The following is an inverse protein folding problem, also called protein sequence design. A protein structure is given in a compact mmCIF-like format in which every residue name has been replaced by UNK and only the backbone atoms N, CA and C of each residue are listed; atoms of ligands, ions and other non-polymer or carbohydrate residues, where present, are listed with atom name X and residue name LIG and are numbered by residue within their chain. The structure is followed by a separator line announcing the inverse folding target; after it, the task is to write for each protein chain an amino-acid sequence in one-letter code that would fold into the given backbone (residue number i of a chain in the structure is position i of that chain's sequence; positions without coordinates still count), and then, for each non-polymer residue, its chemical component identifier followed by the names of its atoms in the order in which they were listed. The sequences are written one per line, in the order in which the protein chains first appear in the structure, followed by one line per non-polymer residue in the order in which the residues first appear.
data_IF_772581855797
#
_entry.id   IF_772581855797
#
_cell.length_a   1.000
_cell.length_b   1.000
_cell.length_c   1.000
_cell.angle_alpha   90.00
_cell.angle_beta   90.00
_cell.angle_gamma   90.00
#
_symmetry.space_group_name_H-M   'P 1'
#
loop_
_entity.id
_entity.type
_entity.pdbx_description
1 polymer ?
#
# COMPACT_ATOMS: atom_id res chain seq x y z
N UNK A 1 -15.69 -0.43 11.27
CA UNK A 1 -15.61 0.81 11.03
C UNK A 1 -16.21 1.20 9.51
N UNK A 2 -17.28 1.80 9.23
CA UNK A 2 -17.35 2.40 7.70
C UNK A 2 -16.55 3.26 7.39
N UNK A 3 -16.09 3.60 6.46
CA UNK A 3 -15.14 4.35 5.52
C UNK A 3 -16.07 4.81 4.07
N UNK A 4 -16.85 6.22 4.00
CA UNK A 4 -16.68 6.57 3.01
C UNK A 4 -16.00 8.17 2.63
N UNK A 5 -15.33 7.28 1.13
CA UNK A 5 -14.81 8.26 0.37
C UNK A 5 -15.00 9.90 0.05
N UNK A 6 -16.47 10.08 0.05
CA UNK A 6 -17.15 11.28 -0.47
C UNK A 6 -16.64 12.43 1.01
N UNK A 7 -16.15 11.73 2.68
CA UNK A 7 -16.31 12.77 3.46
C UNK A 7 -14.85 13.18 3.16
N UNK A 8 -14.20 12.89 2.37
CA UNK A 8 -12.44 13.24 2.16
C UNK A 8 -12.26 13.82 1.03
N UNK A 9 -13.28 13.94 0.01
CA UNK A 9 -13.28 15.85 -1.06
C UNK A 9 -13.10 16.93 -0.45
N UNK A 10 -12.47 17.53 -0.87
CA UNK A 10 -12.12 18.94 -0.17
C UNK A 10 -12.26 19.96 -1.25
N UNK A 11 -11.95 19.28 -2.34
CA UNK A 11 -11.40 20.02 -3.77
C UNK A 11 -12.11 19.01 -5.66
N UNK A 12 -12.38 20.16 -6.17
CA UNK A 12 -12.49 19.19 -7.43
C UNK A 12 -11.67 18.44 -8.03
N UNK A 13 -10.46 18.89 -7.48
CA UNK A 13 -9.11 17.81 -7.66
C UNK A 13 -9.00 16.84 -6.64
N UNK A 14 -9.83 16.76 -5.60
CA UNK A 14 -9.57 15.38 -5.04
C UNK A 14 -10.60 14.21 -5.93
N UNK A 15 -11.95 15.21 -6.30
CA UNK A 15 -13.00 14.46 -7.51
C UNK A 15 -12.35 13.90 -8.27
N UNK A 16 -10.99 14.14 -9.09
CA UNK A 16 -10.00 13.93 -10.04
C UNK A 16 -9.24 12.75 -9.99
N UNK A 17 -8.90 12.61 -8.30
CA UNK A 17 -8.08 12.12 -8.18
C UNK A 17 -8.66 10.45 -7.44
N UNK A 18 -10.10 10.86 -7.10
CA UNK A 18 -10.80 9.51 -6.54
C UNK A 18 -11.23 9.12 -7.85
N UNK A 19 -11.96 9.54 -9.09
CA UNK A 19 -12.28 9.19 -10.37
C UNK A 19 -11.23 8.12 -10.90
N UNK A 20 -9.88 8.60 -11.06
CA UNK A 20 -8.36 7.71 -11.30
C UNK A 20 -8.26 6.76 -10.63
N UNK A 21 -8.49 6.67 -9.62
CA UNK A 21 -8.03 5.89 -8.68
C UNK A 21 -9.42 4.31 -8.88
N UNK A 22 -10.57 4.83 -9.16
CA UNK A 22 -11.55 4.08 -9.00
C UNK A 22 -11.02 3.44 -10.73
N UNK A 23 -10.62 4.20 -11.76
CA UNK A 23 -10.78 3.43 -13.17
C UNK A 23 -9.22 2.50 -12.97
N UNK A 24 -8.50 3.23 -12.30
CA UNK A 24 -7.09 2.19 -12.11
C UNK A 24 -7.31 0.97 -11.78
N UNK A 25 -8.30 0.69 -10.92
CA UNK A 25 -8.11 -0.33 -9.55
C UNK A 25 -9.63 -1.78 -10.37
N UNK A 26 -10.28 -1.00 -11.20
CA UNK A 26 -11.39 -1.59 -11.91
C UNK A 26 -11.00 -1.92 -13.15
N UNK A 27 -10.10 -2.08 -14.05
CA UNK A 27 -9.67 -2.40 -15.05
C UNK A 27 -10.22 -4.05 -15.38
N UNK A 28 -10.63 -4.45 -15.99
CA UNK A 28 -10.84 -6.00 -16.80
C UNK A 28 -9.76 -6.24 -17.04
N UNK A 29 -9.70 -7.90 -17.11
CA UNK A 29 -8.38 -8.64 -17.23
C UNK A 29 -8.10 -8.58 -19.01
N UNK A 30 -7.19 -7.75 -19.06
CA UNK A 30 -7.08 -7.52 -20.42
C UNK A 30 -7.30 -6.48 -21.84
N UNK A 31 -7.64 -5.20 -20.40
CA UNK A 31 -7.20 -3.99 -20.78
C UNK A 31 -5.83 -3.76 -21.39
N UNK A 32 -5.56 -3.48 -22.41
CA UNK A 32 -4.09 -2.51 -22.93
C UNK A 32 -4.08 -1.26 -22.17
N UNK A 33 -2.56 -1.10 -21.45
CA UNK A 33 -2.49 0.00 -20.84
C UNK A 33 -2.44 1.42 -21.48
N UNK A 34 -3.46 1.92 -22.03
CA UNK A 34 -3.57 3.01 -22.63
C UNK A 34 -4.56 3.62 -22.43
N UNK A 35 -4.86 5.34 -22.36
CA UNK A 35 -5.76 6.24 -21.77
C UNK A 35 -6.71 5.85 -23.59
N UNK A 36 -7.98 4.77 -23.50
CA UNK A 36 -8.48 4.90 -24.94
C UNK A 36 -9.37 5.82 -24.72
N UNK A 37 -10.02 5.81 -25.52
CA UNK A 37 -11.43 6.97 -25.66
C UNK A 37 -12.57 6.42 -24.94
N UNK A 38 -12.53 5.57 -24.46
CA UNK A 38 -13.66 4.68 -23.33
C UNK A 38 -13.51 5.46 -21.94
N UNK A 39 -11.99 5.06 -21.67
CA UNK A 39 -11.70 5.68 -20.25
C UNK A 39 -11.66 7.26 -19.94
N UNK A 40 -11.31 7.79 -21.27
CA UNK A 40 -11.59 9.22 -20.96
C UNK A 40 -13.11 9.45 -20.89
N UNK A 41 -13.76 9.08 -21.40
CA UNK A 41 -15.47 9.27 -21.27
C UNK A 41 -15.84 8.58 -19.89
N UNK A 42 -15.88 7.76 -19.60
CA UNK A 42 -16.01 6.52 -18.40
C UNK A 42 -15.42 7.88 -17.07
N UNK A 43 -14.24 8.84 -17.43
CA UNK A 43 -13.81 9.42 -15.72
C UNK A 43 -14.41 10.32 -16.87
N UNK A 44 -14.99 11.35 -17.60
CA UNK A 44 -16.16 12.44 -17.68
C UNK A 44 -17.12 12.26 -16.93
N UNK A 45 -17.50 11.12 -17.29
CA UNK A 45 -18.72 11.24 -17.01
C UNK A 45 -18.78 10.42 -15.25
N UNK A 46 -18.00 9.89 -14.64
CA UNK A 46 -17.69 9.59 -13.28
C UNK A 46 -17.41 11.01 -12.83
N UNK A 47 -16.52 11.93 -12.93
CA UNK A 47 -16.51 13.37 -12.42
C UNK A 47 -17.34 14.05 -12.49
N UNK A 48 -18.53 13.87 -13.80
CA UNK A 48 -19.93 14.61 -13.44
C UNK A 48 -20.64 14.13 -12.45
N UNK A 49 -21.13 12.95 -12.12
CA UNK A 49 -21.71 12.44 -11.25
C UNK A 49 -21.39 12.68 -10.17
N UNK A 50 -20.11 12.57 -9.47
CA UNK A 50 -19.17 12.65 -8.32
C UNK A 50 -19.46 14.02 -8.02
N UNK A 51 -18.93 14.67 -8.83
CA UNK A 51 -19.22 16.21 -8.76
C UNK A 51 -20.48 17.24 -8.27
N UNK A 52 -21.61 16.37 -9.31
CA UNK A 52 -22.76 16.45 -9.07
C UNK A 52 -23.40 16.17 -7.51
N UNK A 53 -22.65 15.00 -6.75
CA UNK A 53 -23.09 14.43 -5.70
C UNK A 53 -22.67 15.85 -4.19
N UNK A 54 -21.18 15.89 -4.84
CA UNK A 54 -20.38 16.33 -4.04
C UNK A 54 -20.71 17.81 -3.81
N UNK A 55 -21.46 18.73 -4.71
CA UNK A 55 -22.06 20.02 -4.22
C UNK A 55 -23.32 19.98 -4.01
N UNK A 56 -24.11 19.28 -5.12
CA UNK A 56 -25.66 19.45 -4.72
C UNK A 56 -27.01 17.99 -3.68
N UNK A 57 -25.87 17.19 -3.61
CA UNK A 57 -26.46 16.37 -2.73
C UNK A 57 -26.41 16.82 -1.06
N UNK A 58 -27.46 16.26 -0.51
CA UNK A 58 -27.62 16.53 1.24
C UNK A 58 -26.66 15.48 1.62
N UNK A 59 -25.97 15.82 2.94
CA UNK A 59 -24.41 15.06 3.33
C UNK A 59 -25.03 13.56 3.82
N UNK A 60 -26.07 12.97 3.77
CA UNK A 60 -26.27 11.67 3.68
C UNK A 60 -26.37 11.36 2.83
N UNK A 61 -26.70 11.68 1.53
CA UNK A 61 -26.64 11.54 -0.05
C UNK A 61 -25.39 11.41 -0.43
N UNK A 62 -24.21 11.88 0.29
CA UNK A 62 -22.72 11.82 -0.38
C UNK A 62 -21.73 10.26 -0.05
N UNK A 63 -22.63 8.96 -0.97
CA UNK A 63 -22.11 8.20 -0.72
C UNK A 63 -21.72 7.75 -2.87
N UNK A 64 -21.57 6.33 -2.51
CA UNK A 64 -21.11 5.59 -3.47
C UNK A 64 -23.21 4.85 -4.04
N UNK A 65 -23.54 4.75 -2.53
CA UNK A 65 -25.24 4.44 -3.00
C UNK A 65 -25.76 5.33 -4.12
N UNK A 66 -26.11 6.53 -3.46
CA UNK A 66 -26.01 7.37 -4.90
C UNK A 66 -25.52 7.58 -5.99
N UNK A 67 -24.32 7.22 -6.01
CA UNK A 67 -23.59 7.05 -6.96
C UNK A 67 -24.04 5.88 -8.27
N UNK A 68 -24.34 4.78 -7.58
CA UNK A 68 -24.94 3.85 -8.25
C UNK A 68 -26.27 4.06 -8.71
N UNK A 69 -27.16 4.85 -7.79
CA UNK A 69 -28.76 5.31 -8.13
C UNK A 69 -28.57 6.40 -9.35
N UNK A 70 -27.67 6.68 -9.69
CA UNK A 70 -27.50 7.64 -10.58
C UNK A 70 -27.08 7.35 -11.77
N UNK A 71 -26.11 6.01 -11.85
CA UNK A 71 -25.59 5.17 -13.08
C UNK A 71 -26.90 4.46 -13.61
N UNK A 72 -28.41 3.91 -12.75
CA UNK A 72 -28.53 3.02 -13.03
C UNK A 72 -30.55 3.68 -13.75
N UNK A 73 -30.02 4.97 -13.15
CA UNK A 73 -31.29 6.40 -13.57
C UNK A 73 -30.84 6.66 -15.23
N UNK A 74 -29.40 6.30 -14.99
CA UNK A 74 -29.13 6.82 -16.50
C UNK A 74 -29.23 5.95 -17.51
N UNK A 75 -30.50 6.24 -18.42
CA UNK A 75 -30.53 5.29 -20.03
C UNK A 75 -29.99 6.22 -21.29
N UNK A 76 -29.72 5.58 -22.13
CA UNK A 76 -29.33 5.79 -23.12
C UNK A 76 -30.50 4.96 -24.39
N UNK A 77 -31.16 5.27 -24.90
CA UNK A 77 -31.65 5.16 -26.22
C UNK A 77 -31.49 4.93 -27.60
N UNK A 78 -31.10 4.10 -28.28
CA UNK A 78 -30.33 3.98 -29.70
C UNK A 78 -31.04 4.75 -30.69
N UNK A 79 -32.77 4.60 -30.87
CA UNK A 79 -33.93 4.95 -31.83
C UNK A 79 -34.34 6.50 -31.22
N UNK A 80 -33.65 7.12 -29.92
CA UNK A 80 -34.08 8.09 -29.56
C UNK A 80 -33.21 8.98 -29.01
N UNK A 81 -32.60 10.25 -30.32
CA UNK A 81 -31.47 10.65 -29.70
C UNK A 81 -31.86 12.16 -28.85
N UNK A 82 -32.93 12.42 -28.92
CA UNK A 82 -33.50 13.66 -28.17
C UNK A 82 -34.40 12.94 -26.79
N UNK A 83 -34.19 11.56 -26.34
CA UNK A 83 -34.34 11.24 -25.34
C UNK A 83 -33.59 11.77 -23.69
N UNK A 84 -34.41 12.29 -22.70
CA UNK A 84 -33.82 12.69 -21.52
C UNK A 84 -33.69 11.42 -20.55
N UNK A 85 -32.96 11.01 -20.03
CA UNK A 85 -33.70 10.40 -18.63
C UNK A 85 -33.69 11.52 -17.62
N UNK A 86 -33.70 10.58 -16.06
CA UNK A 86 -33.88 11.66 -14.96
C UNK A 86 -32.53 12.49 -14.24
N UNK A 87 -31.49 11.52 -15.21
CA UNK A 87 -29.97 12.57 -14.31
C UNK A 87 -29.62 13.32 -15.61
N UNK A 88 -30.21 13.75 -16.84
CA UNK A 88 -30.09 14.74 -17.61
C UNK A 88 -31.10 15.65 -17.26
N UNK A 89 -32.39 15.49 -17.05
CA UNK A 89 -33.32 16.51 -16.14
C UNK A 89 -32.04 17.29 -15.34
N UNK A 90 -31.79 16.49 -13.92
CA UNK A 90 -30.93 17.02 -13.12
C UNK A 90 -29.62 18.18 -13.51
N UNK A 91 -29.24 17.75 -14.09
CA UNK A 91 -27.94 18.42 -15.07
C UNK A 91 -28.10 19.43 -15.64
N UNK A 92 -29.74 19.79 -16.57
CA UNK A 92 -30.25 21.16 -17.25
C UNK A 92 -30.53 21.81 -16.16
N UNK A 93 -31.26 21.17 -14.74
CA UNK A 93 -31.42 22.38 -14.18
C UNK A 93 -30.38 22.68 -13.17
N UNK A 94 -29.16 22.27 -13.04
CA UNK A 94 -28.15 22.82 -12.63
C UNK A 94 -27.78 23.76 -13.36
N UNK A 95 -27.52 23.48 -14.99
CA UNK A 95 -27.08 24.55 -15.71
C UNK A 95 -28.36 25.74 -16.07
N UNK A 96 -29.19 25.44 -15.46
CA UNK A 96 -29.95 26.72 -15.53
C UNK A 96 -29.86 27.22 -14.27
N UNK A 97 -29.29 27.43 -13.40
CA UNK A 97 -28.59 27.65 -11.97
C UNK A 97 -27.30 28.27 -11.89
N UNK A 98 -26.66 27.32 -12.86
CA UNK A 98 -24.79 27.92 -12.84
C UNK A 98 -24.47 26.96 -14.01
N UNK A 99 -24.43 28.06 -15.40
CA UNK A 99 -23.53 27.04 -16.64
C UNK A 99 -22.31 26.79 -16.57
N UNK A 100 -22.27 27.68 -15.16
CA UNK A 100 -20.21 27.33 -15.34
C UNK A 100 -20.20 25.97 -13.78
N UNK A 101 -21.01 25.35 -13.81
CA UNK A 101 -20.59 24.59 -12.85
C UNK A 101 -19.99 23.25 -13.10
N UNK A 102 -19.36 22.79 -12.46
CA UNK A 102 -18.05 22.07 -12.42
C UNK A 102 -18.45 20.95 -13.20
N UNK A 103 -19.28 20.20 -12.49
CA UNK A 103 -19.94 18.88 -12.67
C UNK A 103 -21.14 18.94 -14.31
N UNK A 104 -21.56 20.55 -14.37
CA UNK A 104 -22.33 20.47 -15.94
C UNK A 104 -21.37 20.35 -17.15
N UNK A 105 -20.17 21.27 -16.91
CA UNK A 105 -18.94 21.15 -17.95
C UNK A 105 -18.28 20.27 -17.91
N UNK A 106 -18.18 18.73 -16.86
CA UNK A 106 -17.87 17.75 -17.42
C UNK A 106 -19.24 16.44 -17.82
N UNK A 107 -20.39 16.81 -17.59
CA UNK A 107 -21.28 16.25 -18.18
C UNK A 107 -21.68 16.84 -19.30
N UNK A 108 -21.38 17.72 -19.87
CA UNK A 108 -21.62 18.22 -21.10
C UNK A 108 -20.32 17.52 -22.34
N UNK A 109 -19.54 17.30 -21.62
CA UNK A 109 -18.42 16.87 -22.39
C UNK A 109 -18.64 15.28 -22.70
N UNK A 110 -18.79 14.64 -21.72
CA UNK A 110 -19.62 13.31 -21.75
C UNK A 110 -20.85 13.03 -22.72
N UNK A 111 -22.23 14.08 -23.04
CA UNK A 111 -23.14 13.76 -24.03
C UNK A 111 -22.52 14.67 -25.34
N UNK A 112 -21.07 14.86 -25.61
CA UNK A 112 -20.94 14.77 -26.56
C UNK A 112 -20.79 13.28 -27.90
N UNK A 113 -20.77 12.43 -26.63
CA UNK A 113 -21.39 10.93 -27.10
C UNK A 113 -22.64 10.80 -27.14
N UNK A 114 -22.92 9.78 -28.44
CA UNK A 114 -24.36 10.00 -29.10
C UNK A 114 -25.01 8.46 -28.67
N UNK A 115 -25.91 8.02 -28.87
CA UNK A 115 -26.25 6.74 -29.31
C UNK A 115 -25.71 5.28 -28.75
N UNK A 116 -25.46 4.66 -29.84
CA UNK A 116 -24.48 3.72 -28.98
C UNK A 116 -23.23 3.44 -28.31
N UNK A 117 -22.80 5.11 -28.33
CA UNK A 117 -21.12 4.69 -27.64
C UNK A 117 -21.77 5.60 -26.02
N UNK A 118 -22.78 6.31 -25.88
CA UNK A 118 -23.45 6.39 -24.71
C UNK A 118 -23.30 4.98 -24.00
N UNK A 119 -24.69 4.60 -24.48
CA UNK A 119 -24.75 3.48 -24.15
C UNK A 119 -23.94 2.47 -23.59
N UNK A 120 -22.27 1.91 -24.44
CA UNK A 120 -21.86 1.42 -24.34
C UNK A 120 -20.41 2.02 -23.14
N UNK A 121 -20.87 3.35 -22.86
CA UNK A 121 -20.30 4.10 -21.88
C UNK A 121 -20.83 3.72 -20.44
N UNK A 122 -21.97 3.76 -20.68
CA UNK A 122 -23.16 3.55 -19.17
C UNK A 122 -22.72 2.03 -18.93
N UNK A 123 -22.73 0.95 -19.86
CA UNK A 123 -22.85 -0.16 -19.55
C UNK A 123 -21.28 -0.68 -19.15
N UNK A 124 -20.14 0.31 -19.14
CA UNK A 124 -18.97 -0.11 -18.89
C UNK A 124 -18.60 0.64 -17.40
N UNK A 125 -19.47 1.66 -17.10
CA UNK A 125 -19.25 2.48 -15.77
C UNK A 125 -20.07 1.48 -14.83
N UNK A 126 -21.25 0.89 -14.94
CA UNK A 126 -21.60 -0.27 -14.18
C UNK A 126 -21.23 -1.07 -14.04
N UNK A 127 -20.41 -1.52 -14.96
CA UNK A 127 -19.45 -2.84 -14.82
C UNK A 127 -18.12 -2.55 -13.94
N UNK A 128 -17.54 -1.60 -13.97
CA UNK A 128 -16.52 -1.03 -13.03
C UNK A 128 -17.16 -1.28 -11.61
N UNK A 129 -18.29 -0.63 -11.17
CA UNK A 129 -18.99 -0.80 -9.69
C UNK A 129 -19.59 -1.56 -9.49
N UNK A 130 -19.48 -3.01 -10.06
CA UNK A 130 -20.43 -4.19 -9.79
C UNK A 130 -20.09 -4.87 -8.43
N UNK A 131 -19.15 -4.78 -7.81
CA UNK A 131 -18.47 -4.92 -6.90
C UNK A 131 -19.72 -4.17 -5.58
N UNK A 132 -20.13 -2.76 -5.76
CA UNK A 132 -21.03 -2.24 -5.11
C UNK A 132 -22.25 -2.69 -4.95
N UNK A 133 -22.78 -4.12 -5.91
CA UNK A 133 -24.04 -4.46 -5.84
C UNK A 133 -24.01 -5.71 -4.53
N UNK A 134 -23.15 -5.65 -3.41
CA UNK A 134 -22.60 -6.42 -2.64
C UNK A 134 -23.28 -5.41 -1.54
N UNK A 135 -24.47 -5.71 -0.92
CA UNK A 135 -24.97 -4.75 0.36
C UNK A 135 -24.03 -4.51 1.25
N UNK A 136 -23.30 -5.53 1.82
CA UNK A 136 -22.17 -5.52 3.06
C UNK A 136 -21.20 -4.28 2.59
N UNK A 137 -20.71 -4.37 0.96
CA UNK A 137 -19.87 -3.41 0.43
C UNK A 137 -20.64 -1.97 0.70
N UNK A 138 -21.71 -1.94 0.23
CA UNK A 138 -22.65 -0.42 0.16
C UNK A 138 -23.02 0.53 1.63
N UNK A 139 -23.20 -0.77 2.64
CA UNK A 139 -23.23 -0.63 3.92
C UNK A 139 -21.93 -0.03 4.73
N UNK A 140 -21.12 -0.76 4.38
CA UNK A 140 -19.56 -0.28 4.87
C UNK A 140 -19.40 1.51 4.33
N UNK A 141 -19.48 1.78 3.37
CA UNK A 141 -19.28 2.53 2.39
C UNK A 141 -20.56 4.00 2.19
N UNK A 142 -21.28 3.72 3.12
CA UNK A 142 -22.51 4.64 3.55
C UNK A 142 -21.95 6.30 4.19
N UNK A 143 -21.55 5.79 5.23
CA UNK A 143 -21.13 6.47 6.28
C UNK A 143 -19.75 7.04 6.33
N UNK A 144 -18.98 7.49 7.30
CA UNK A 144 -17.52 7.67 7.54
C UNK A 144 -17.45 7.28 9.21
N UNK A 145 -16.48 6.76 9.42
CA UNK A 145 -16.24 6.75 11.17
C UNK A 145 -14.81 6.41 11.29
N UNK A 146 -14.14 6.84 9.94
CA UNK A 146 -12.52 6.44 10.29
C UNK A 146 -11.61 8.13 10.37
N UNK A 147 -12.32 8.77 10.39
CA UNK A 147 -11.49 10.36 10.27
C UNK A 147 -10.16 10.25 10.00
N UNK A 148 -10.01 9.93 9.05
CA UNK A 148 -8.57 9.65 8.44
C UNK A 148 -7.55 11.02 8.45
N UNK A 149 -8.65 12.31 8.59
CA UNK A 149 -7.89 13.74 8.35
C UNK A 149 -7.13 13.74 9.81
N UNK A 150 -7.69 13.15 11.09
CA UNK A 150 -7.26 13.06 12.35
C UNK A 150 -5.70 12.47 12.14
N UNK A 151 -5.25 11.71 11.53
CA UNK A 151 -4.19 10.46 11.43
C UNK A 151 -3.18 11.75 11.35
N UNK A 152 -2.10 11.29 12.64
CA UNK A 152 -0.92 12.41 12.47
C UNK A 152 -1.34 13.63 13.17
N UNK A 153 -2.07 13.70 14.23
CA UNK A 153 -2.48 14.89 15.16
C UNK A 153 -2.28 13.96 16.07
N UNK A 154 -2.95 12.80 16.34
CA UNK A 154 -2.63 12.47 17.58
C UNK A 154 -2.07 10.85 17.63
N UNK A 155 -1.75 10.25 18.54
CA UNK A 155 -1.26 8.70 18.36
C UNK A 155 -2.44 7.54 17.70
N UNK A 156 -2.16 7.26 17.30
CA UNK A 156 -3.61 6.73 16.11
C UNK A 156 -2.94 5.55 15.52
N UNK A 157 -3.47 4.20 16.11
CA UNK A 157 -3.34 3.06 15.01
C UNK A 157 -4.89 2.77 14.56
N UNK A 158 -4.51 2.51 13.01
CA UNK A 158 -5.57 2.00 11.91
C UNK A 158 -5.10 0.61 11.21
N UNK A 159 -5.95 -0.27 11.21
CA UNK A 159 -5.93 -1.39 10.80
C UNK A 159 -6.83 -1.32 9.45
N UNK A 160 -5.84 -1.99 8.38
CA UNK A 160 -6.70 -2.20 7.52
C UNK A 160 -6.40 -3.57 6.64
N UNK A 161 -7.77 -4.28 7.36
CA UNK A 161 -8.15 -5.79 7.09
C UNK A 161 -7.87 -6.05 5.55
N UNK A 162 -7.39 -7.06 4.83
CA UNK A 162 -7.81 -6.88 3.42
C UNK A 162 -7.76 -8.67 3.55
N UNK A 163 -8.22 -9.49 2.15
CA UNK A 163 -8.17 -10.76 1.55
C UNK A 163 -6.47 -10.86 1.14
N UNK A 164 -6.08 -11.73 1.62
CA UNK A 164 -4.82 -12.42 0.96
C UNK A 164 -5.02 -13.41 -0.52
N UNK A 165 -6.44 -13.79 -0.80
CA UNK A 165 -6.61 -15.08 -1.53
C UNK A 165 -7.75 -13.95 -2.53
N UNK A 166 -8.42 -12.89 -2.43
CA UNK A 166 -9.18 -12.11 -2.90
C UNK A 166 -9.10 -10.92 -3.33
N UNK A 167 -8.94 -10.21 -4.08
CA UNK A 167 -8.75 -8.70 -5.00
C UNK A 167 -9.98 -8.29 -5.28
N UNK A 168 -10.81 -8.75 -5.29
CA UNK A 168 -12.24 -8.18 -5.44
C UNK A 168 -12.41 -6.66 -4.78
N UNK A 169 -11.93 -6.44 -3.74
CA UNK A 169 -12.13 -4.93 -2.89
C UNK A 169 -11.15 -3.85 -2.95
N UNK A 170 -10.28 -4.86 -3.73
CA UNK A 170 -8.38 -3.89 -3.64
C UNK A 170 -8.91 -2.68 -3.97
N UNK A 171 -9.40 -2.09 -4.56
CA UNK A 171 -10.05 -0.92 -5.13
C UNK A 171 -10.31 -0.17 -4.08
N UNK A 172 -10.99 -0.51 -2.80
CA UNK A 172 -11.26 0.43 -1.76
C UNK A 172 -10.27 1.07 -0.67
N UNK A 173 -9.37 -0.13 -1.11
CA UNK A 173 -8.10 -0.22 -0.31
C UNK A 173 -6.87 0.74 -0.56
N UNK A 174 -7.11 0.83 -2.40
CA UNK A 174 -6.39 1.71 -2.81
C UNK A 174 -7.07 3.49 -2.92
N UNK A 175 -8.21 3.47 -2.90
CA UNK A 175 -9.05 4.77 -2.56
C UNK A 175 -8.45 5.26 -1.71
N UNK A 176 -8.44 4.24 -0.12
CA UNK A 176 -8.58 4.82 1.07
C UNK A 176 -6.87 5.43 1.14
N UNK A 177 -5.88 4.41 0.77
CA UNK A 177 -4.61 4.96 0.76
C UNK A 177 -4.36 6.01 -0.14
N UNK A 178 -4.97 5.84 -1.08
CA UNK A 178 -4.58 7.48 -2.29
C UNK A 178 -5.35 8.79 -1.58
N UNK A 179 -6.30 8.64 -0.17
CA UNK A 179 -6.85 9.91 0.34
C UNK A 179 -5.97 10.09 1.01
N UNK A 180 -5.39 8.76 2.44
CA UNK A 180 -4.91 8.88 3.30
C UNK A 180 -3.36 9.64 3.02
N UNK A 181 -2.68 9.57 2.46
CA UNK A 181 -1.45 10.02 2.18
C UNK A 181 -1.85 11.55 1.61
N UNK A 182 -2.88 11.40 0.26
CA UNK A 182 -2.85 12.79 -0.04
C UNK A 182 -3.14 14.17 1.36
N UNK A 183 -4.35 13.79 2.24
CA UNK A 183 -4.75 14.20 3.59
C UNK A 183 -3.73 14.68 4.48
N UNK A 184 -2.77 13.52 4.87
CA UNK A 184 -1.30 13.28 5.75
C UNK A 184 -0.61 14.51 4.62
N UNK A 185 -0.58 14.41 3.48
CA UNK A 185 0.34 15.24 2.84
C UNK A 185 -0.36 17.15 3.17
N UNK A 186 -1.05 17.22 2.25
CA UNK A 186 -1.79 18.40 2.81
C UNK A 186 -2.14 19.04 3.68
N UNK A 187 -2.26 18.08 4.88
CA UNK A 187 -2.35 18.80 6.43
C UNK A 187 -1.13 19.26 6.70
N UNK A 188 0.20 18.36 6.49
CA UNK A 188 1.49 18.88 6.80
C UNK A 188 1.95 20.20 6.53
N UNK A 189 1.76 20.72 4.97
CA UNK A 189 1.71 21.23 4.26
C UNK A 189 0.92 22.66 4.51
N UNK A 190 -0.29 22.48 4.43
CA UNK A 190 -0.80 23.86 5.53
C UNK A 190 -1.45 24.19 6.58
N UNK A 191 -1.50 22.97 7.46
CA UNK A 191 -1.53 23.30 8.38
C UNK A 191 -0.59 23.31 9.41
N UNK A 192 0.39 22.21 9.36
CA UNK A 192 2.05 22.13 10.47
C UNK A 192 3.07 22.54 9.53
N UNK A 193 2.97 23.53 8.97
CA UNK A 193 4.55 23.93 8.07
C UNK A 193 5.54 23.11 7.43
N UNK A 194 4.84 21.82 7.23
CA UNK A 194 5.37 21.21 6.63
C UNK A 194 5.85 19.69 6.89
N UNK A 195 5.79 19.59 8.38
CA UNK A 195 5.89 18.34 9.52
C UNK A 195 4.75 18.09 10.34
N UNK A 196 4.10 16.48 10.05
CA UNK A 196 2.76 16.22 10.90
C UNK A 196 3.38 16.31 11.94
N UNK A 197 2.80 16.56 13.14
CA UNK A 197 3.36 16.61 15.02
C UNK A 197 3.47 15.35 15.36
N UNK A 198 2.97 14.26 14.49
CA UNK A 198 3.16 12.84 15.37
C UNK A 198 3.12 12.27 13.85
N UNK A 199 4.64 11.08 14.04
CA UNK A 199 5.18 10.44 12.71
C UNK A 199 4.20 9.82 12.47
N UNK A 200 3.64 9.21 11.19
CA UNK A 200 2.90 8.22 10.43
C UNK A 200 3.80 7.20 9.92
N UNK A 201 3.37 5.71 10.18
CA UNK A 201 3.96 4.72 9.91
C UNK A 201 3.21 4.14 8.97
N UNK A 202 3.08 4.01 7.87
CA UNK A 202 2.49 2.89 6.68
C UNK A 202 3.43 1.33 6.95
N UNK A 203 2.45 0.85 7.78
CA UNK A 203 3.10 -0.91 7.54
C UNK A 203 2.65 -1.60 6.33
N UNK A 204 2.84 -1.66 4.82
CA UNK A 204 1.91 -2.09 3.64
C UNK A 204 2.50 -3.38 3.27
N UNK A 205 1.58 -4.42 3.98
CA UNK A 205 1.84 -5.69 3.97
C UNK A 205 1.46 -6.38 3.10
N UNK A 206 1.56 -7.16 2.47
CA UNK A 206 1.25 -7.80 0.97
C UNK A 206 0.93 -6.63 -0.30
N UNK A 207 1.93 -5.98 -0.13
CA UNK A 207 1.24 -4.08 -1.05
C UNK A 207 0.75 -4.60 -2.07
N UNK A 208 1.31 -5.59 -2.78
CA UNK A 208 0.66 -6.43 -4.08
C UNK A 208 -1.11 -6.59 -4.18
N UNK A 209 -1.44 -6.90 -2.92
CA UNK A 209 -3.39 -6.62 -2.75
C UNK A 209 -3.63 -5.33 -2.73
N UNK A 210 -2.64 -4.33 -2.16
CA UNK A 210 -3.66 -3.39 -1.64
C UNK A 210 -4.45 -2.34 -3.13
N UNK A 211 -4.20 -2.88 -4.68
CA UNK A 211 -4.10 -2.53 -5.72
C UNK A 211 -2.87 -1.54 -6.13
N UNK A 212 -3.30 -0.32 -7.16
CA UNK A 212 -2.11 0.90 -7.51
C UNK A 212 -2.94 1.70 -6.67
N UNK A 213 -1.96 2.20 -6.18
CA UNK A 213 -2.42 3.97 -5.26
C UNK A 213 -1.47 4.52 -6.64
N UNK A 214 -2.73 5.24 -7.29
CA UNK A 214 -1.56 6.86 -8.35
C UNK A 214 -0.48 7.18 -8.05
N UNK A 215 0.51 7.00 -8.75
CA UNK A 215 1.32 8.19 -8.60
C UNK A 215 2.31 7.85 -7.57
N UNK A 216 2.38 6.60 -6.93
CA UNK A 216 3.21 6.52 -5.75
C UNK A 216 4.69 6.30 -5.78
N UNK A 217 4.85 6.19 -7.21
CA UNK A 217 6.77 6.87 -6.87
C UNK A 217 6.98 8.18 -6.62
N UNK A 218 5.89 9.19 -7.26
CA UNK A 218 6.16 10.45 -6.80
C UNK A 218 5.97 10.61 -5.30
N UNK A 219 4.94 9.93 -4.60
CA UNK A 219 4.62 10.29 -3.39
C UNK A 219 5.92 9.70 -2.65
N UNK A 220 6.22 8.36 -2.55
CA UNK A 220 7.40 7.83 -1.54
C UNK A 220 8.72 8.72 -1.45
N UNK A 221 8.56 9.16 -2.62
CA UNK A 221 10.15 10.24 -2.74
C UNK A 221 9.83 11.98 -1.72
N UNK A 222 8.32 11.95 -1.39
CA UNK A 222 8.20 12.94 -1.08
C UNK A 222 7.53 13.18 0.65
N UNK A 223 7.28 12.24 0.74
CA UNK A 223 6.67 11.96 2.75
C UNK A 223 7.53 11.75 3.34
N UNK A 224 8.89 11.55 3.30
CA UNK A 224 10.12 11.48 4.28
C UNK A 224 9.64 12.94 4.81
N UNK A 225 9.40 14.01 4.52
CA UNK A 225 9.94 15.04 4.74
C UNK A 225 8.52 15.75 5.59
N UNK A 226 7.48 15.32 5.48
CA UNK A 226 6.11 15.14 5.81
C UNK A 226 6.06 14.66 7.40
N UNK A 227 7.54 14.02 8.30
CA UNK A 227 7.04 12.42 8.88
C UNK A 227 6.33 11.50 8.42
N UNK A 228 5.91 11.40 7.43
CA UNK A 228 5.62 10.05 6.78
C UNK A 228 6.38 8.85 6.17
N UNK A 229 6.51 7.98 7.28
CA UNK A 229 7.13 6.77 6.36
C UNK A 229 6.42 5.55 5.94
N UNK A 230 6.65 4.76 5.06
CA UNK A 230 5.90 3.37 4.43
C UNK A 230 7.09 1.97 4.36
N UNK A 231 6.55 1.23 4.85
CA UNK A 231 7.23 -0.18 4.59
C UNK A 231 6.64 -0.73 3.99
N UNK A 232 7.06 -1.03 2.93
CA UNK A 232 6.42 -2.32 1.31
C UNK A 232 6.95 -3.72 2.17
N UNK A 233 6.13 -4.44 1.54
CA UNK A 233 6.34 -5.68 1.93
C UNK A 233 5.64 -6.63 0.64
N UNK A 234 6.76 -7.35 0.40
CA UNK A 234 6.06 -8.03 -0.73
C UNK A 234 7.00 -9.90 -0.81
N UNK A 235 5.97 -10.15 -1.75
CA UNK A 235 6.95 -12.00 -1.90
C UNK A 235 8.16 -11.86 -2.99
N UNK A 236 7.77 -10.62 -3.95
CA UNK A 236 8.96 -10.47 -5.02
C UNK A 236 8.76 -9.02 -5.29
N UNK A 237 10.20 -8.89 -6.10
CA UNK A 237 9.70 -7.65 -6.59
C UNK A 237 8.91 -7.79 -8.34
N UNK A 238 8.91 -9.15 -9.12
CA UNK A 238 8.23 -8.96 -9.44
C UNK A 238 6.55 -8.71 -9.51
N UNK A 239 6.04 -8.76 -8.12
CA UNK A 239 4.34 -8.27 -8.07
C UNK A 239 4.38 -6.97 -8.04
N UNK A 240 5.80 -5.56 -7.64
CA UNK A 240 5.63 -4.75 -7.95
C UNK A 240 5.81 -4.39 -9.00
N UNK A 241 6.53 -4.49 -10.00
CA UNK A 241 6.63 -4.48 -11.86
C UNK A 241 5.18 -4.78 -12.31
N UNK A 242 3.99 -5.41 -11.94
CA UNK A 242 3.40 -6.21 -12.24
C UNK A 242 2.17 -4.78 -12.31
N UNK A 243 2.20 -4.49 -11.43
CA UNK A 243 0.99 -3.23 -10.82
C UNK A 243 2.09 -1.92 -11.60
N UNK A 244 3.38 -1.26 -11.20
CA UNK A 244 3.71 0.04 -11.37
C UNK A 244 4.43 -0.01 -12.21
N UNK A 245 4.78 -1.19 -13.46
CA UNK A 245 5.32 -1.30 -14.38
C UNK A 245 7.23 -0.52 -14.10
N UNK A 246 7.48 0.10 -15.12
CA UNK A 246 8.25 1.15 -15.03
C UNK A 246 9.11 1.93 -14.05
N UNK A 247 7.69 2.46 -13.53
CA UNK A 247 7.78 3.23 -12.17
C UNK A 247 8.43 2.33 -10.99
N UNK A 248 8.05 1.39 -10.86
CA UNK A 248 8.86 0.31 -9.66
C UNK A 248 9.92 0.03 -9.22
N UNK A 249 10.80 0.52 -10.28
CA UNK A 249 12.21 1.04 -9.72
C UNK A 249 12.47 2.36 -9.05
N UNK A 250 11.86 3.20 -9.58
CA UNK A 250 11.84 4.59 -8.83
C UNK A 250 11.33 4.06 -7.89
N UNK A 251 10.44 3.55 -6.72
CA UNK A 251 9.54 2.78 -5.78
C UNK A 251 11.06 2.15 -4.73
N UNK A 252 11.55 1.58 -5.80
CA UNK A 252 12.46 0.82 -4.81
C UNK A 252 13.93 1.84 -4.55
N UNK A 253 13.94 2.19 -5.29
CA UNK A 253 15.33 3.46 -5.64
C UNK A 253 14.87 4.48 -4.62
N UNK A 254 13.81 4.54 -4.00
CA UNK A 254 13.21 5.85 -2.88
C UNK A 254 12.86 5.44 -1.57
N UNK A 255 13.16 4.04 -1.46
CA UNK A 255 13.41 3.09 -0.20
C UNK A 255 14.59 3.26 0.29
N UNK A 256 15.25 3.72 1.21
CA UNK A 256 16.48 3.45 2.33
C UNK A 256 16.88 2.57 2.22
N UNK A 257 16.02 1.78 3.27
CA UNK A 257 16.57 0.32 3.17
C UNK A 257 15.93 -1.12 2.80
N UNK A 258 16.29 -1.78 2.25
CA UNK A 258 16.02 -2.89 1.43
C UNK A 258 16.53 -4.45 2.68
N UNK A 259 15.33 -4.89 3.03
CA UNK A 259 15.87 -6.11 3.48
C UNK A 259 15.18 -7.20 3.08
N UNK A 260 16.14 -8.28 2.13
CA UNK A 260 15.93 -9.31 1.70
C UNK A 260 15.75 -10.78 2.85
N UNK A 261 14.21 -10.86 3.14
CA UNK A 261 14.26 -12.52 3.65
C UNK A 261 14.55 -13.70 3.24
N UNK A 262 15.56 -13.87 2.08
CA UNK A 262 15.27 -15.08 1.34
C UNK A 262 13.63 -14.83 -0.06
N UNK A 263 14.59 -16.10 -1.09
CA UNK A 263 13.23 -16.19 -1.94
C UNK A 263 13.61 -17.12 -3.85
N UNK A 264 13.42 -17.00 -4.38
CA UNK A 264 13.65 -18.30 -5.15
C UNK A 264 13.51 -17.32 -6.82
N UNK A 265 12.64 -16.35 -6.69
CA UNK A 265 12.30 -15.74 -7.61
C UNK A 265 13.52 -14.90 -8.75
N UNK A 266 13.62 -14.98 -10.01
CA UNK A 266 14.82 -14.85 -10.54
C UNK A 266 15.05 -13.60 -10.28
N UNK A 267 14.15 -12.76 -11.02
CA UNK A 267 14.48 -11.12 -11.14
C UNK A 267 15.10 -10.64 -9.66
N UNK A 268 14.01 -10.89 -8.25
CA UNK A 268 14.75 -10.14 -7.06
C UNK A 268 16.34 -11.38 -6.74
N UNK A 269 16.22 -12.24 -6.84
CA UNK A 269 17.99 -13.04 -6.78
C UNK A 269 18.98 -12.13 -8.15
N UNK A 270 18.79 -11.96 -8.84
CA UNK A 270 19.44 -11.11 -9.89
C UNK A 270 19.60 -9.31 -9.58
N UNK A 271 18.46 -9.08 -9.04
CA UNK A 271 18.85 -7.62 -8.38
C UNK A 271 19.56 -6.94 -7.19
N UNK A 272 19.31 -8.24 -6.20
CA UNK A 272 19.88 -8.73 -4.91
C UNK A 272 21.51 -8.80 -5.52
N UNK A 273 21.78 -9.88 -6.46
CA UNK A 273 23.46 -9.83 -6.83
C UNK A 273 24.20 -8.76 -7.35
N UNK A 274 23.46 -8.03 -7.85
CA UNK A 274 23.72 -6.84 -8.63
C UNK A 274 24.21 -5.75 -8.10
N UNK A 275 23.11 -5.64 -6.68
CA UNK A 275 23.71 -4.37 -5.79
C UNK A 275 24.55 -4.77 -4.56
N UNK A 276 24.41 -6.54 -4.08
CA UNK A 276 25.58 -6.44 -3.50
C UNK A 276 27.56 -6.04 -4.19
N UNK A 277 27.30 -6.43 -5.60
CA UNK A 277 28.06 -6.12 -6.05
C UNK A 277 29.09 -6.99 -6.37
N UNK A 278 31.09 -6.58 -6.89
CA UNK A 278 31.94 -7.59 -6.97
C UNK A 278 32.85 -7.81 -6.46
N UNK A 279 33.80 -8.71 -5.93
CA UNK A 279 35.07 -8.51 -5.25
C UNK A 279 36.04 -8.68 -6.71
N UNK A 280 36.90 -8.68 -6.41
CA UNK A 280 37.94 -8.82 -7.27
C UNK A 280 38.94 -10.08 -6.69
N UNK A 281 38.97 -11.04 -7.39
CA UNK A 281 40.04 -12.49 -7.52
C UNK A 281 40.66 -12.48 -8.18
N UNK A 282 42.15 -12.90 -7.68
CA UNK A 282 43.11 -13.40 -8.35
C UNK A 282 43.26 -14.70 -9.02
N UNK A 283 43.17 -15.39 -10.45
CA UNK A 283 42.98 -16.43 -10.58
C UNK A 283 44.43 -16.50 -11.34
N UNK A 284 44.77 -17.85 -10.99
CA UNK A 284 46.34 -18.18 -12.04
C UNK A 284 45.45 -19.44 -13.28
N UNK A 285 45.87 -18.75 -13.89
CA UNK A 285 46.13 -20.31 -15.18
C UNK A 285 47.93 -20.85 -15.77
N UNK A 286 47.78 -21.99 -15.72
CA UNK A 286 48.75 -22.48 -15.53
C UNK A 286 49.27 -23.26 -17.15
N UNK A 287 49.63 -23.16 -17.94
CA UNK A 287 49.81 -23.11 -18.97
C UNK A 287 51.03 -24.41 -19.61
N UNK A 288 50.76 -25.27 -19.79
CA UNK A 288 52.18 -26.62 -20.09
C UNK A 288 51.85 -26.67 -21.41
N UNK A 289 53.07 -26.19 -21.99
CA UNK A 289 53.69 -27.09 -23.46
C UNK A 289 54.56 -27.70 -23.59
N UNK A 290 53.97 -29.32 -23.52
CA UNK A 290 54.96 -30.31 -24.19
C UNK A 290 54.99 -30.47 -25.67
N UNK A 291 56.57 -29.54 -25.81
CA UNK A 291 57.65 -29.89 -26.51
C UNK A 291 58.71 -30.48 -26.08
N UNK A 292 60.17 -30.39 -27.02
CA UNK A 292 60.91 -30.74 -26.64
C UNK A 292 61.58 -29.96 -25.59
N UNK A 293 61.14 -28.68 -25.31
CA UNK A 293 61.78 -28.30 -23.92
C UNK A 293 60.04 -27.89 -23.15
N UNK A 294 60.11 -28.71 -22.20
CA UNK A 294 58.62 -27.61 -20.68
C UNK A 294 58.83 -26.45 -20.36
N UNK A 295 58.14 -25.78 -20.77
CA UNK A 295 57.69 -24.69 -20.60
C UNK A 295 56.56 -24.30 -19.33
N UNK A 296 56.43 -23.54 -18.33
CA UNK A 296 55.73 -23.55 -17.49
C UNK A 296 55.55 -21.76 -17.48
N UNK A 297 54.10 -21.94 -18.01
CA UNK A 297 53.69 -20.02 -18.17
C UNK A 297 52.92 -19.87 -17.09
N UNK A 298 53.01 -19.25 -15.57
CA UNK A 298 51.82 -18.71 -14.65
C UNK A 298 51.43 -17.22 -15.35
N UNK A 299 49.95 -17.57 -15.73
CA UNK A 299 49.59 -15.96 -16.06
C UNK A 299 48.18 -15.74 -14.87
N UNK A 300 48.46 -14.39 -14.44
CA UNK A 300 47.84 -13.88 -13.60
C UNK A 300 46.63 -13.30 -14.48
N UNK A 301 45.68 -13.54 -13.86
CA UNK A 301 44.20 -12.27 -14.05
C UNK A 301 43.62 -12.11 -12.70
N UNK A 302 43.08 -10.98 -13.19
CA UNK A 302 42.04 -10.77 -12.10
C UNK A 302 41.04 -10.35 -12.35
N UNK A 303 39.86 -10.99 -11.70
CA UNK A 303 38.73 -11.30 -12.47
C UNK A 303 37.92 -10.81 -11.24
N UNK A 304 36.64 -10.20 -11.79
CA UNK A 304 35.49 -9.50 -10.75
C UNK A 304 34.60 -10.65 -10.60
N UNK A 305 34.60 -11.07 -9.25
CA UNK A 305 33.63 -12.15 -9.26
C UNK A 305 32.29 -11.53 -7.93
N UNK A 306 31.01 -11.91 -8.69
CA UNK A 306 29.56 -11.61 -7.34
C UNK A 306 30.15 -11.85 -6.46
N UNK A 307 30.20 -10.93 -5.47
CA UNK A 307 30.50 -11.23 -3.47
C UNK A 307 29.14 -12.44 -3.49
N UNK A 308 27.86 -12.64 -3.73
CA UNK A 308 27.22 -13.50 -4.12
C UNK A 308 26.31 -13.70 -5.21
N UNK A 309 26.45 -15.31 -5.63
CA UNK A 309 25.90 -15.35 -7.65
C UNK A 309 24.38 -15.29 -6.66
N UNK A 310 23.76 -15.36 -8.06
CA UNK A 310 22.17 -15.86 -7.98
C UNK A 310 21.75 -17.23 -7.41
N UNK A 311 22.80 -18.28 -7.39
CA UNK A 311 22.69 -19.39 -6.68
C UNK A 311 22.98 -19.65 -5.64
N UNK A 312 23.97 -19.14 -4.73
CA UNK A 312 24.31 -18.44 -3.57
C UNK A 312 23.41 -17.91 -2.98
N UNK A 313 22.57 -16.85 -3.44
CA UNK A 313 21.60 -16.61 -3.05
C UNK A 313 20.05 -16.94 -2.46
N UNK A 314 19.73 -17.84 -3.84
CA UNK A 314 19.04 -18.81 -4.12
C UNK A 314 19.05 -19.69 -2.54
N UNK A 315 19.86 -20.04 -2.31
CA UNK A 315 19.88 -21.58 -1.49
C UNK A 315 20.33 -20.66 -0.13
N UNK A 316 20.24 -19.81 0.45
CA UNK A 316 20.66 -18.62 1.77
C UNK A 316 19.96 -19.35 2.75
N UNK A 317 20.73 -19.61 3.89
CA UNK A 317 20.25 -20.41 4.83
C UNK A 317 18.72 -19.78 5.16
N UNK A 318 18.09 -20.28 5.61
CA UNK A 318 16.55 -19.77 5.96
C UNK A 318 16.45 -18.82 7.36
N UNK A 319 17.62 -19.18 8.26
CA UNK A 319 18.07 -17.90 9.41
C UNK A 319 18.45 -16.76 9.27
N UNK A 320 19.06 -16.81 8.17
CA UNK A 320 20.11 -15.28 7.19
C UNK A 320 19.29 -14.44 6.43
N UNK A 321 19.60 -12.81 6.69
CA UNK A 321 19.11 -12.36 5.55
C UNK A 321 20.30 -11.15 5.26
N UNK A 322 19.73 -10.41 4.36
CA UNK A 322 20.76 -9.85 3.76
C UNK A 322 19.57 -8.01 3.57
N UNK A 323 20.36 -6.85 4.66
CA UNK A 323 19.89 -5.67 4.78
C UNK A 323 20.64 -4.91 3.80
N UNK A 324 20.32 -3.95 3.42
CA UNK A 324 21.25 -2.67 2.69
C UNK A 324 20.44 -1.22 3.28
N UNK A 325 21.36 0.04 3.00
CA UNK A 325 21.13 0.54 3.88
C UNK A 325 21.64 1.75 2.85
N UNK A 326 21.17 2.42 2.38
CA UNK A 326 21.56 3.58 1.58
C UNK A 326 22.70 4.46 2.08
N UNK A 327 24.11 4.18 1.58
CA UNK A 327 25.24 4.60 2.09
C UNK A 327 26.07 4.08 2.89
N UNK A 328 25.50 2.87 3.42
CA UNK A 328 26.44 1.81 3.38
C UNK A 328 26.33 0.73 2.87
N UNK A 329 27.56 -0.23 3.19
CA UNK A 329 28.24 -1.29 2.58
C UNK A 329 26.71 -2.79 2.88
N UNK A 330 26.33 -3.54 2.23
CA UNK A 330 25.01 -4.45 2.37
C UNK A 330 25.88 -5.24 3.68
N UNK A 331 25.06 -5.90 4.43
CA UNK A 331 24.62 -6.92 5.57
C UNK A 331 24.38 -7.64 5.60
N UNK A 332 25.04 -9.32 5.71
CA UNK A 332 24.74 -10.48 5.86
C UNK A 332 24.35 -10.80 7.22
N UNK A 333 23.03 -11.08 7.53
CA UNK A 333 23.01 -11.06 8.97
C UNK A 333 21.96 -12.06 9.33
N UNK A 334 21.75 -12.61 10.58
CA UNK A 334 20.95 -13.85 11.03
C UNK A 334 19.37 -12.80 11.19
N UNK A 335 18.21 -13.89 11.10
CA UNK A 335 16.80 -13.21 11.21
C UNK A 335 16.77 -13.35 12.92
N UNK A 336 16.06 -12.09 13.01
CA UNK A 336 15.52 -12.40 14.35
C UNK A 336 14.52 -13.25 14.60
N UNK A 337 15.08 -14.61 15.74
CA UNK A 337 14.78 -15.18 16.06
C UNK A 337 13.09 -14.70 17.07
N UNK A 338 11.83 -14.98 16.62
CA UNK A 338 10.54 -14.44 17.23
C UNK A 338 10.34 -14.87 18.40
N UNK A 339 11.15 -15.88 19.07
CA UNK A 339 10.55 -16.98 19.82
C UNK A 339 11.15 -16.48 20.73
N UNK A 340 12.53 -15.61 20.65
CA UNK A 340 13.09 -14.61 21.69
C UNK A 340 11.90 -13.44 22.27
N UNK A 341 11.32 -13.16 21.38
CA UNK A 341 10.55 -11.67 21.64
C UNK A 341 9.90 -11.99 23.32
N UNK A 342 9.88 -11.07 24.10
CA UNK A 342 9.05 -11.12 25.02
C UNK A 342 7.92 -11.15 25.16
N UNK A 343 7.07 -11.05 23.80
CA UNK A 343 6.04 -11.14 23.72
C UNK A 343 5.43 -11.97 23.39
N UNK A 344 5.94 -13.16 22.79
CA UNK A 344 6.32 -14.80 22.28
C UNK A 344 5.10 -15.25 22.93
N UNK A 345 5.38 -15.49 24.50
CA UNK A 345 4.45 -16.14 25.28
C UNK A 345 2.94 -15.77 24.70
N UNK A 346 2.40 -14.76 24.44
CA UNK A 346 0.97 -14.25 24.27
C UNK A 346 0.66 -14.59 22.49
N UNK A 347 1.42 -15.28 21.65
CA UNK A 347 1.05 -15.82 20.77
C UNK A 347 -0.31 -17.09 20.78
N UNK A 348 -1.07 -16.85 20.36
CA UNK A 348 -2.16 -18.10 20.29
C UNK A 348 -1.61 -19.69 19.35
N UNK A 349 -1.22 -20.11 20.55
CA UNK A 349 -0.72 -21.45 20.07
C UNK A 349 -1.73 -22.27 19.55
N UNK A 350 -1.73 -22.83 17.98
CA UNK A 350 -2.54 -23.39 17.47
C UNK A 350 -3.16 -24.80 18.02
N UNK A 351 -2.71 -25.28 19.58
CA UNK A 351 -3.13 -26.49 20.26
C UNK A 351 -3.96 -26.13 21.88
N UNK A 352 -5.28 -26.90 20.89
CA UNK A 352 -6.60 -26.82 21.68
C UNK A 352 -7.64 -25.50 21.14
N UNK A 353 -8.14 -26.34 20.30
CA UNK A 353 -10.05 -25.75 20.04
C UNK A 353 -10.56 -25.16 21.79
N UNK A 354 -10.24 -24.59 22.81
CA UNK A 354 -11.19 -24.53 23.96
C UNK A 354 -12.11 -22.99 22.88
N UNK A 355 -14.01 -23.58 23.57
CA UNK A 355 -14.28 -22.80 23.46
C UNK A 355 -14.13 -21.47 24.31
N UNK A 356 -14.17 -20.46 23.51
CA UNK A 356 -13.77 -19.31 24.16
C UNK A 356 -15.35 -18.85 24.90
N UNK A 357 -15.54 -18.89 26.14
CA UNK A 357 -16.26 -18.10 26.59
C UNK A 357 -16.44 -16.84 26.77
N UNK A 358 -16.90 -16.27 26.80
CA UNK A 358 -17.03 -14.42 26.58
C UNK A 358 -16.75 -14.12 28.10
N UNK A 359 -17.00 -14.70 28.70
CA UNK A 359 -17.24 -14.13 30.10
C UNK A 359 -15.61 -14.40 30.65
N UNK A 360 -14.25 -14.97 29.85
CA UNK A 360 -13.18 -15.40 30.10
C UNK A 360 -12.41 -14.22 29.82
N UNK A 361 -12.59 -13.68 28.54
CA UNK A 361 -11.80 -12.53 27.41
C UNK A 361 -12.17 -11.09 28.45
N UNK A 362 -13.70 -10.77 28.87
CA UNK A 362 -13.78 -9.67 29.39
C UNK A 362 -13.18 -9.49 30.77
N UNK A 363 -12.38 -10.30 31.50
CA UNK A 363 -12.07 -10.23 33.08
C UNK A 363 -10.53 -10.15 32.68
N UNK A 364 -10.14 -10.77 32.16
CA UNK A 364 -8.63 -10.65 31.07
C UNK A 364 -7.85 -9.14 30.45
N UNK A 365 -8.77 -8.52 30.11
CA UNK A 365 -8.46 -7.27 29.48
C UNK A 365 -7.43 -6.13 31.38
N UNK A 366 -6.45 -5.43 31.09
CA UNK A 366 -6.11 -4.90 31.68
C UNK A 366 -6.66 -3.48 31.73
N UNK A 367 -6.99 -2.65 33.01
CA UNK A 367 -7.72 -1.53 32.60
C UNK A 367 -6.67 -0.53 31.84
N UNK A 368 -7.58 0.41 30.77
CA UNK A 368 -6.86 0.97 30.47
C UNK A 368 -5.91 2.10 30.99
N UNK A 369 -5.32 2.07 31.80
CA UNK A 369 -4.53 3.43 32.58
C UNK A 369 -3.53 3.16 32.93
N UNK A 370 -2.70 3.31 31.96
CA UNK A 370 -1.45 3.90 31.74
C UNK A 370 -0.58 4.25 30.19
N UNK A 371 -0.11 5.25 30.01
CA UNK A 371 0.17 5.59 28.49
C UNK A 371 1.54 4.29 28.61
N UNK A 372 1.55 3.63 27.75
CA UNK A 372 2.15 2.84 27.24
C UNK A 372 3.20 3.64 26.83
N UNK A 373 4.55 3.88 26.81
CA UNK A 373 5.71 4.74 26.04
C UNK A 373 5.96 3.42 24.67
N UNK A 374 5.13 4.16 23.78
CA UNK A 374 5.63 3.74 22.68
C UNK A 374 7.08 4.00 22.52
N UNK A 375 8.34 3.36 22.17
CA UNK A 375 9.90 3.92 21.71
C UNK A 375 9.68 4.40 20.18
N UNK A 376 9.12 5.85 20.12
CA UNK A 376 9.64 6.31 18.38
C UNK A 376 10.80 5.70 18.17
N UNK A 377 10.91 5.22 17.33
CA UNK A 377 12.19 5.22 16.19
C UNK A 377 12.87 6.21 15.63
N UNK A 378 11.73 7.52 15.81
CA UNK A 378 12.27 9.00 15.49
C UNK A 378 13.71 9.01 16.42
N UNK A 379 12.97 8.99 17.75
CA UNK A 379 14.37 9.29 18.74
C UNK A 379 15.42 8.55 18.74
N UNK A 380 15.04 7.29 18.37
CA UNK A 380 16.51 6.74 17.55
C UNK A 380 17.29 7.34 16.34
N UNK A 381 16.35 7.61 15.34
CA UNK A 381 16.98 8.03 14.00
C UNK A 381 17.60 9.10 14.40
N UNK A 382 16.99 10.21 14.73
CA UNK A 382 18.04 11.51 15.21
C UNK A 382 18.52 11.23 16.43
N UNK A 383 19.05 10.45 17.24
CA UNK A 383 19.96 10.28 17.36
C UNK A 383 21.31 9.24 17.16
N UNK A 384 20.92 8.54 16.03
CA UNK A 384 21.59 7.97 15.70
C UNK A 384 22.35 8.64 14.59
N UNK A 385 21.62 9.74 13.59
CA UNK A 385 22.15 10.94 12.64
C UNK A 385 23.42 11.38 13.40
N UNK A 386 22.77 11.79 15.17
CA UNK A 386 24.12 12.66 15.75
C UNK A 386 24.75 11.88 15.86
N UNK A 387 25.02 10.54 16.03
CA UNK A 387 25.82 9.57 16.57
C UNK A 387 26.73 8.75 15.59
N UNK A 388 26.25 8.78 13.92
CA UNK A 388 26.93 8.89 12.88
C UNK A 388 27.95 9.64 12.99
N UNK A 389 27.47 11.28 12.83
CA UNK A 389 28.86 12.29 12.67
C UNK A 389 29.53 12.27 13.80
N UNK A 390 29.41 11.62 15.08
CA UNK A 390 30.54 11.62 15.90
C UNK A 390 31.34 10.11 15.56
N UNK A 391 31.23 9.29 14.98
CA UNK A 391 31.51 7.98 14.66
C UNK A 391 32.42 8.02 14.01
N UNK A 392 32.71 9.61 12.85
CA UNK A 392 33.54 9.73 11.84
C UNK A 392 35.23 9.55 12.55
N UNK A 393 35.26 9.68 13.99
CA UNK A 393 36.49 10.01 14.60
C UNK A 393 37.06 8.59 15.40
N UNK A 394 36.35 7.31 15.38
CA UNK A 394 36.53 6.28 15.87
C UNK A 394 37.33 5.01 14.80
N UNK A 395 37.87 3.68 15.74
CA UNK A 395 38.69 2.93 14.75
C UNK A 395 37.08 2.36 14.01
N UNK A 396 37.88 1.72 12.96
CA UNK A 396 36.88 0.49 11.82
C UNK A 396 35.90 0.28 12.32
N UNK A 397 36.89 -1.17 13.49
CA UNK A 397 36.37 -1.86 14.19
C UNK A 397 35.19 -1.84 15.20
N UNK A 398 35.44 -0.60 15.97
CA UNK A 398 34.34 -0.10 17.26
C UNK A 398 33.38 0.17 16.15
N UNK A 399 32.98 0.84 15.24
CA UNK A 399 32.10 1.27 13.75
C UNK A 399 31.26 -0.01 13.63
N UNK A 400 32.02 -0.91 13.60
CA UNK A 400 31.56 -2.42 13.00
C UNK A 400 30.79 -2.88 13.79
N UNK A 401 31.25 -2.91 15.33
CA UNK A 401 30.57 -3.74 16.59
C UNK A 401 29.38 -2.94 16.66
N UNK A 402 29.21 -1.34 16.90
CA UNK A 402 28.30 -0.29 17.33
C UNK A 402 27.30 -0.39 16.00
N UNK A 403 27.96 -0.83 14.86
CA UNK A 403 26.56 -0.72 13.91
C UNK A 403 25.89 -2.07 13.77
N UNK A 404 26.49 -3.21 14.00
CA UNK A 404 25.95 -4.20 14.55
C UNK A 404 25.00 -4.45 15.64
N UNK A 405 25.16 -3.93 16.64
CA UNK A 405 24.42 -3.52 17.83
C UNK A 405 23.32 -2.46 17.62
N UNK A 406 23.73 -1.54 16.59
CA UNK A 406 22.23 -0.83 16.11
C UNK A 406 21.05 -1.50 15.31
N UNK A 407 22.00 -2.36 14.03
CA UNK A 407 20.98 -3.26 13.93
C UNK A 407 20.43 -4.18 14.39
N UNK A 408 20.70 -4.95 15.20
CA UNK A 408 19.81 -5.78 15.94
C UNK A 408 18.85 -5.07 17.25
N UNK A 409 18.79 -4.26 17.57
CA UNK A 409 17.97 -3.10 17.94
C UNK A 409 16.95 -2.21 16.85
N UNK A 410 17.50 -2.15 15.49
CA UNK A 410 15.88 -1.73 14.81
C UNK A 410 15.54 -3.03 14.16
N UNK A 411 15.93 -4.35 14.30
CA UNK A 411 15.34 -5.70 13.46
C UNK A 411 14.87 -6.28 14.60
N UNK A 412 14.89 -5.82 16.25
CA UNK A 412 14.23 -6.50 16.86
C UNK A 412 12.80 -5.36 17.35
N UNK A 413 13.00 -3.86 16.81
CA UNK A 413 11.92 -3.15 16.86
C UNK A 413 10.76 -3.21 15.62
N UNK A 414 11.25 -3.54 14.69
CA UNK A 414 10.79 -4.11 13.04
C UNK A 414 10.14 -5.53 13.58
N UNK A 415 10.58 -6.09 14.06
CA UNK A 415 9.75 -7.40 14.21
C UNK A 415 8.73 -7.54 15.23
N UNK A 416 9.21 -6.67 16.30
CA UNK A 416 8.21 -6.41 17.37
C UNK A 416 6.78 -5.53 16.95
N UNK A 417 7.06 -4.44 16.27
CA UNK A 417 6.08 -4.20 15.38
C UNK A 417 5.15 -4.92 14.76
N UNK A 418 5.76 -5.80 13.88
CA UNK A 418 5.33 -6.50 12.59
C UNK A 418 4.48 -7.17 13.17
N UNK A 419 4.87 -7.79 14.40
CA UNK A 419 4.30 -9.28 15.31
C UNK A 419 3.08 -8.64 16.21
N UNK A 420 3.00 -7.84 16.98
CA UNK A 420 2.24 -6.74 17.55
C UNK A 420 0.85 -6.43 16.42
N UNK A 421 0.95 -6.17 15.56
CA UNK A 421 0.16 -6.19 14.42
C UNK A 421 -0.33 -7.51 13.80
N UNK A 422 0.44 -8.28 13.85
CA UNK A 422 -0.07 -9.57 13.66
C UNK A 422 -1.16 -10.07 14.62
N UNK A 423 -0.67 -10.28 15.69
CA UNK A 423 -1.48 -10.85 16.96
C UNK A 423 -2.93 -9.63 17.01
N UNK A 424 -2.78 -8.59 16.73
CA UNK A 424 -4.08 -7.57 16.85
C UNK A 424 -5.25 -8.20 15.23
N UNK A 425 -4.61 -8.22 14.36
CA UNK A 425 -5.11 -9.02 13.02
C UNK A 425 -5.89 -10.31 13.36
N UNK A 426 -5.38 -11.11 13.68
CA UNK A 426 -5.68 -12.13 14.59
C UNK A 426 -6.70 -12.18 15.58
N UNK A 427 -6.58 -11.34 16.53
CA UNK A 427 -7.91 -11.10 17.23
C UNK A 427 -9.17 -10.30 16.69
N UNK A 428 -8.87 -9.57 15.41
CA UNK A 428 -9.53 -8.62 14.92
C UNK A 428 -10.78 -9.62 14.05
N UNK A 429 -10.28 -10.64 13.56
CA UNK A 429 -10.59 -11.55 12.66
C UNK A 429 -11.49 -13.02 13.57
N UNK A 430 -10.83 -12.91 14.87
CA UNK A 430 -11.94 -13.92 15.73
C UNK A 430 -13.35 -12.96 16.43
N UNK A 431 -12.83 -11.21 16.35
CA UNK A 431 -14.31 -10.96 16.63
C UNK A 431 -15.27 -10.88 15.53
N UNK A 432 -14.74 -10.72 14.36
CA UNK A 432 -15.87 -10.20 12.56
C UNK A 432 -16.57 -11.58 12.57
N UNK A 433 -15.51 -13.13 13.07
CA UNK A 433 -16.06 -14.19 12.57
C UNK A 433 -17.16 -14.58 13.80
N UNK A 434 -17.08 -14.23 15.27
CA UNK A 434 -17.71 -14.17 16.10
C UNK A 434 -19.43 -13.62 15.40
N UNK A 435 -19.25 -12.28 15.95
CA UNK A 435 -20.26 -11.45 15.38
C UNK A 435 -21.08 -11.70 13.89
N UNK A 436 -20.25 -12.35 13.09
CA UNK A 436 -20.93 -12.79 11.45
C UNK A 436 -22.19 -14.34 12.49
N UNK A 437 -21.25 -14.61 12.87
CA UNK A 437 -21.27 -16.39 13.42
C UNK A 437 -23.05 -15.91 14.16
N UNK A 438 -22.97 -14.98 15.02
CA UNK A 438 -24.11 -14.45 16.16
C UNK A 438 -25.27 -13.97 15.47
N UNK A 439 -24.66 -12.90 14.38
CA UNK A 439 -26.12 -12.16 13.82
C UNK A 439 -26.34 -13.27 12.81
N UNK A 440 -26.00 -13.88 11.94
CA UNK A 440 -27.11 -15.26 11.03
C UNK A 440 -27.54 -16.29 12.21
N UNK A 441 -27.30 -16.29 13.33
CA UNK A 441 -28.21 -17.00 14.18
C UNK A 441 -27.70 -18.45 14.07
N UNK A 442 -26.71 -18.80 13.83
CA UNK A 442 -25.84 -20.21 13.66
C UNK A 442 -25.51 -20.72 14.91
N UNK A 443 -25.62 -19.82 15.84
CA UNK A 443 -25.70 -20.04 17.27
C UNK A 443 -26.49 -20.14 18.42
N UNK A 444 -27.24 -20.78 18.94
CA UNK A 444 -28.66 -20.82 19.49
C UNK A 444 -28.33 -20.01 20.74
N UNK A 445 -28.95 -18.89 20.92
CA UNK A 445 -28.94 -18.12 21.96
C UNK A 445 -29.24 -18.91 23.34
N UNK A 446 -28.16 -18.85 23.87
CA UNK A 446 -28.66 -19.67 25.55
C UNK A 446 -28.75 -18.49 26.69
#
# INVERSE_FOLDING_TARGET
MKYNPFAYLRSEKDILKLVNTIIANTKGDGEKSGEDFWVKAEKLYYTALIGYIWYEAPEDEKNFTTLLEMINASEAREDDEDFQNPVDLMFERLEEKDPEHFAVKQYKKYKLAAGKTAKSILISCGARLAPFDIKELRELMETDEMELDTIGDRKTALFVIISDTDDTFNFVVSILYTQLFNLLCDKADDEYGGRLPVHVRCLLDEFANIGQIPKFEKLIATIRSREISASIILQSQSQLKAIYKDNADTIVGNCDTTLFLGGKEKTTLKEISEILGKETIDSFNTSETRGRELSHGLNYQKLGKQLMTEDEIAVMDGGKCILQLRGVRPFFSDKFDITKHPKYKYRPTQTRRTPLTWKSTLNAAPPLSSPTRFLTITRLTQQTYRRTQTMRKRSAEEKQKQLERFLMNVAEAADAALWEYWREKEAEHRRFATEYVTRRGLIPQQ
#
